data_IF_107078616812
#
_entry.id   IF_107078616812
#
_cell.length_a   1.000
_cell.length_b   1.000
_cell.length_c   1.000
_cell.angle_alpha   90.00
_cell.angle_beta   90.00
_cell.angle_gamma   90.00
#
_symmetry.space_group_name_H-M   'P 1'
#
loop_
_entity.id
_entity.type
_entity.pdbx_description
1 polymer ?
#
# COMPACT_ATOMS: atom_id res chain seq x y z
N UNK A 1 4.21 -12.01 27.48
CA UNK A 1 5.03 -11.74 26.40
C UNK A 1 4.90 -12.75 25.31
N UNK A 2 4.36 -12.49 24.07
CA UNK A 2 4.69 -13.40 22.78
C UNK A 2 6.15 -13.60 22.56
N UNK A 3 6.41 -15.05 22.36
CA UNK A 3 7.71 -15.62 22.19
C UNK A 3 8.02 -15.56 20.97
N UNK A 4 7.24 -15.90 19.77
CA UNK A 4 7.12 -16.03 18.04
C UNK A 4 5.59 -15.39 17.62
N UNK A 5 6.06 -14.17 16.93
CA UNK A 5 4.82 -14.16 15.80
C UNK A 5 5.20 -14.94 15.01
N UNK A 6 3.35 -15.04 14.31
CA UNK A 6 3.39 -15.92 13.41
C UNK A 6 2.43 -15.28 12.14
N UNK A 7 1.77 -14.58 12.55
CA UNK A 7 1.16 -13.81 11.54
C UNK A 7 0.54 -12.09 12.40
N UNK A 8 1.04 -11.34 10.81
CA UNK A 8 0.78 -9.87 11.52
C UNK A 8 -0.17 -9.54 10.64
N UNK A 9 -1.94 -8.81 11.49
CA UNK A 9 -2.63 -8.59 10.93
C UNK A 9 -2.34 -7.09 9.81
N UNK A 10 -2.84 -7.18 8.77
CA UNK A 10 -1.80 -5.42 8.54
C UNK A 10 -2.57 -5.44 7.46
N UNK A 11 -3.04 -3.52 6.90
CA UNK A 11 -3.80 -2.83 6.20
C UNK A 11 -2.65 -1.58 5.80
N UNK A 12 -2.62 -1.22 4.84
CA UNK A 12 -2.01 -0.15 3.89
C UNK A 12 -2.57 0.60 2.95
N UNK A 13 -3.02 2.52 3.12
CA UNK A 13 -3.23 2.56 1.83
C UNK A 13 -2.48 3.39 1.45
N UNK A 14 -1.84 3.63 0.37
CA UNK A 14 -0.91 4.77 -0.43
C UNK A 14 -0.73 4.59 -2.01
N UNK A 15 -0.58 5.97 -2.71
CA UNK A 15 -0.45 5.76 -3.65
C UNK A 15 0.25 5.67 -4.68
N UNK A 16 1.79 5.11 -3.79
CA UNK A 16 3.15 4.59 -4.24
C UNK A 16 3.17 3.37 -3.92
N UNK A 17 3.58 2.56 -4.69
CA UNK A 17 3.54 0.95 -4.31
C UNK A 17 4.57 0.86 -3.46
N UNK A 18 5.98 1.68 -3.32
CA UNK A 18 7.09 1.52 -3.14
C UNK A 18 6.67 1.58 -1.51
N UNK A 19 5.82 2.36 -1.20
CA UNK A 19 5.28 3.12 0.27
C UNK A 19 4.64 1.85 0.98
N UNK A 20 4.52 0.53 0.45
CA UNK A 20 3.48 -0.38 0.70
C UNK A 20 4.53 -1.12 1.05
N UNK A 21 5.36 -1.50 -0.24
CA UNK A 21 6.57 -3.16 -0.17
C UNK A 21 7.73 -2.46 1.01
N UNK A 22 8.15 -1.47 0.95
CA UNK A 22 9.17 -1.18 1.77
C UNK A 22 9.49 -1.10 3.21
N UNK A 23 8.20 -0.77 3.85
CA UNK A 23 8.09 -1.09 5.41
C UNK A 23 7.31 -1.80 5.52
N UNK A 24 7.16 -3.28 4.82
CA UNK A 24 6.37 -4.52 4.89
C UNK A 24 7.18 -5.58 4.62
N UNK A 25 8.07 -5.46 3.64
CA UNK A 25 8.98 -6.41 2.56
C UNK A 25 10.17 -6.57 2.27
N UNK A 26 10.81 -5.08 2.59
CA UNK A 26 11.98 -4.75 2.48
C UNK A 26 12.70 -5.65 3.54
N UNK A 27 13.74 -5.82 3.32
CA UNK A 27 14.86 -6.59 4.04
C UNK A 27 15.32 -5.40 5.54
N UNK A 28 14.99 -3.95 5.06
CA UNK A 28 15.00 -2.93 5.76
C UNK A 28 13.82 -3.04 6.42
N UNK A 29 12.71 -3.69 6.65
CA UNK A 29 11.19 -3.01 6.55
C UNK A 29 11.18 -3.00 8.04
N UNK A 30 10.52 -1.75 8.33
CA UNK A 30 10.31 -1.34 10.08
C UNK A 30 9.13 -2.46 10.43
N UNK A 31 8.43 -2.92 9.76
CA UNK A 31 7.10 -3.09 10.26
C UNK A 31 7.41 -4.99 9.68
N UNK A 32 8.27 -5.13 8.97
CA UNK A 32 8.24 -6.87 8.76
C UNK A 32 9.10 -7.71 10.22
N UNK A 33 9.82 -6.60 10.66
CA UNK A 33 10.68 -7.10 12.09
C UNK A 33 11.89 -8.22 11.90
N UNK A 34 11.78 -8.16 10.47
CA UNK A 34 13.02 -9.03 9.94
C UNK A 34 12.58 -10.30 9.42
N UNK A 35 11.51 -10.43 9.32
CA UNK A 35 11.22 -11.99 8.95
C UNK A 35 10.81 -12.70 7.73
N UNK A 36 10.92 -11.29 6.92
CA UNK A 36 11.30 -12.08 5.55
C UNK A 36 11.84 -10.95 5.23
N UNK A 37 12.97 -11.25 4.34
CA UNK A 37 13.89 -11.02 3.39
C UNK A 37 15.03 -11.44 2.45
N UNK A 38 14.55 -11.53 1.29
CA UNK A 38 14.73 -11.97 -0.40
C UNK A 38 15.87 -11.34 -0.72
N UNK A 39 17.05 -11.48 -1.00
CA UNK A 39 18.45 -9.98 -1.45
C UNK A 39 17.84 -9.66 -3.07
N UNK A 40 17.33 -10.90 -4.20
CA UNK A 40 16.49 -10.53 -5.06
C UNK A 40 15.25 -9.98 -5.35
N UNK A 41 14.11 -9.85 -4.07
CA UNK A 41 13.23 -9.11 -4.01
C UNK A 41 13.48 -7.74 -3.70
N UNK A 42 14.59 -7.65 -2.79
CA UNK A 42 14.99 -6.04 -2.29
C UNK A 42 15.35 -5.52 -3.96
N UNK A 43 16.24 -6.27 -4.73
CA UNK A 43 17.06 -5.59 -5.40
C UNK A 43 15.41 -5.10 -6.79
N UNK A 44 14.56 -6.19 -6.94
CA UNK A 44 13.47 -5.89 -7.64
C UNK A 44 12.58 -4.09 -7.09
N UNK A 45 12.49 -4.04 -5.84
CA UNK A 45 12.08 -2.89 -5.34
C UNK A 45 12.33 -1.78 -5.84
N UNK A 46 13.67 -1.64 -5.39
CA UNK A 46 14.83 -0.23 -5.60
C UNK A 46 14.99 -0.85 -6.98
N UNK A 47 14.87 -1.30 -7.78
CA UNK A 47 14.79 -1.04 -9.71
C UNK A 47 13.34 -0.38 -9.66
N UNK A 48 12.31 -1.25 -9.09
CA UNK A 48 10.80 -0.18 -9.72
C UNK A 48 10.61 0.82 -8.97
N UNK A 49 11.40 1.27 -8.09
CA UNK A 49 11.37 2.56 -7.25
C UNK A 49 12.18 3.72 -8.14
N UNK A 50 12.70 3.39 -8.39
CA UNK A 50 14.56 4.04 -9.25
C UNK A 50 13.77 3.98 -10.65
N UNK A 51 12.75 3.36 -10.75
CA UNK A 51 12.19 3.67 -12.72
C UNK A 51 10.91 4.58 -12.41
N UNK A 52 10.50 4.90 -11.47
CA UNK A 52 8.75 5.66 -11.22
C UNK A 52 9.05 6.82 -11.76
N UNK A 53 10.03 7.65 -11.18
CA UNK A 53 10.13 9.31 -12.37
C UNK A 53 10.60 9.20 -13.54
N UNK A 54 10.59 7.80 -14.25
CA UNK A 54 11.71 8.20 -15.24
C UNK A 54 10.88 7.16 -16.42
N UNK A 55 10.31 6.28 -15.88
CA UNK A 55 9.61 5.54 -16.97
C UNK A 55 8.43 4.40 -16.26
N UNK A 56 7.49 5.17 -15.80
CA UNK A 56 6.11 4.88 -14.78
C UNK A 56 5.91 3.60 -15.64
N UNK A 57 5.29 3.53 -16.93
CA UNK A 57 4.90 1.99 -17.08
C UNK A 57 5.61 1.06 -17.10
N UNK A 58 7.55 1.13 -17.19
CA UNK A 58 7.91 0.21 -16.98
C UNK A 58 7.72 -0.29 -15.70
N UNK A 59 8.14 0.56 -14.37
CA UNK A 59 7.86 0.65 -13.16
C UNK A 59 6.65 0.38 -13.03
N UNK A 60 5.39 0.54 -13.20
CA UNK A 60 4.03 -0.28 -13.14
C UNK A 60 3.69 -1.36 -13.46
N UNK A 61 4.78 -2.48 -14.40
CA UNK A 61 4.91 -3.55 -15.01
C UNK A 61 5.42 -4.34 -14.25
N UNK A 62 6.47 -3.58 -13.57
CA UNK A 62 7.33 -3.96 -13.04
C UNK A 62 6.67 -4.82 -11.13
N UNK A 63 6.14 -3.77 -10.71
CA UNK A 63 5.07 -3.46 -9.78
C UNK A 63 4.34 -4.21 -9.14
N UNK A 64 3.69 -4.86 -10.74
CA UNK A 64 2.49 -5.80 -11.21
C UNK A 64 3.23 -7.18 -10.55
N UNK A 65 4.74 -7.23 -11.40
CA UNK A 65 5.08 -8.45 -10.98
C UNK A 65 5.98 -8.68 -9.54
N UNK A 66 5.94 -7.58 -8.74
CA UNK A 66 6.63 -7.85 -7.34
C UNK A 66 5.41 -8.28 -6.67
N UNK A 67 4.43 -7.60 -6.57
CA UNK A 67 2.66 -8.42 -6.42
C UNK A 67 2.82 -10.01 -6.40
N UNK A 68 2.56 -10.25 -7.80
CA UNK A 68 2.35 -11.56 -7.57
C UNK A 68 3.50 -12.38 -6.68
N UNK A 69 5.17 -12.11 -7.33
CA UNK A 69 5.91 -12.76 -6.10
C UNK A 69 6.09 -12.63 -4.96
N UNK A 70 5.30 -11.79 -4.44
CA UNK A 70 5.36 -11.93 -2.90
C UNK A 70 3.79 -12.52 -2.33
N UNK A 71 2.84 -12.60 -3.49
CA UNK A 71 1.38 -13.55 -3.12
C UNK A 71 2.21 -14.84 -2.97
N UNK A 72 3.09 -15.53 -4.17
CA UNK A 72 4.09 -16.62 -4.30
C UNK A 72 4.35 -17.39 -3.13
N UNK A 73 5.28 -16.29 -2.75
CA UNK A 73 5.84 -16.82 -1.87
C UNK A 73 5.50 -16.58 -0.26
N UNK A 74 4.07 -16.29 0.04
CA UNK A 74 3.27 -16.00 0.89
C UNK A 74 3.68 -15.02 1.76
N UNK A 75 4.57 -13.98 1.25
CA UNK A 75 4.98 -12.71 2.27
C UNK A 75 4.07 -11.95 2.39
N UNK A 76 2.75 -11.78 2.00
CA UNK A 76 2.17 -11.42 2.09
C UNK A 76 1.00 -12.17 1.70
N UNK A 77 -0.51 -12.19 2.55
CA UNK A 77 -1.69 -13.01 2.18
C UNK A 77 -3.07 -12.21 1.91
N UNK A 78 -3.14 -11.23 1.28
CA UNK A 78 -4.44 -10.77 0.64
C UNK A 78 -5.77 -11.21 0.92
N UNK A 79 -6.63 -10.40 1.66
CA UNK A 79 -7.57 -10.28 2.62
C UNK A 79 -8.86 -10.30 1.43
N UNK A 80 -8.76 -8.56 1.66
CA UNK A 80 -9.75 -7.87 1.00
C UNK A 80 -8.97 -6.83 0.23
N UNK A 81 -9.80 -6.18 -0.42
CA UNK A 81 -9.45 -4.42 -0.70
C UNK A 81 -11.05 -3.67 -0.47
N UNK A 82 -10.43 -3.01 0.72
CA UNK A 82 -12.07 -2.63 1.10
C UNK A 82 -12.49 -1.36 0.63
N UNK A 83 -13.95 -0.78 -0.07
CA UNK A 83 -14.24 0.68 0.08
C UNK A 83 -14.58 1.45 0.97
N UNK A 84 -14.11 2.43 0.64
CA UNK A 84 -14.75 3.02 2.05
C UNK A 84 -16.52 4.24 1.40
N UNK A 85 -17.15 3.97 2.38
CA UNK A 85 -18.83 4.33 2.29
C UNK A 85 -18.99 5.85 3.35
N UNK A 86 -19.13 6.78 2.42
CA UNK A 86 -19.47 7.79 3.67
C UNK A 86 -21.07 8.50 3.59
N UNK A 87 -21.54 8.52 5.13
CA UNK A 87 -22.76 8.97 5.14
C UNK A 87 -22.75 10.51 5.03
N UNK A 88 -23.68 10.83 4.24
CA UNK A 88 -23.41 12.69 4.00
C UNK A 88 -24.88 13.39 4.30
N UNK A 89 -24.87 14.53 5.21
CA UNK A 89 -26.37 15.17 5.62
C UNK A 89 -27.37 15.57 4.06
N UNK A 90 -28.39 15.51 4.27
CA UNK A 90 -28.90 15.94 2.58
C UNK A 90 -28.46 17.64 2.92
N UNK A 91 -28.15 18.18 3.40
CA UNK A 91 -27.64 19.66 4.04
C UNK A 91 -26.31 19.69 3.46
N UNK A 92 -25.43 18.94 3.30
CA UNK A 92 -24.28 19.30 2.75
C UNK A 92 -24.30 19.49 0.77
N UNK A 93 -23.17 20.39 0.49
CA UNK A 93 -23.39 20.66 -0.80
C UNK A 93 -21.48 20.21 -1.13
N UNK A 94 -21.46 19.70 -2.52
CA UNK A 94 -19.82 20.02 -3.00
C UNK A 94 -19.35 18.91 -2.16
N UNK A 95 -19.65 17.49 -1.95
CA UNK A 95 -18.93 16.86 -0.79
C UNK A 95 -18.07 15.84 -2.04
N UNK A 96 -16.94 16.01 -1.91
CA UNK A 96 -16.09 15.42 -2.38
C UNK A 96 -14.88 14.49 -1.58
N UNK A 97 -14.66 13.07 -2.11
CA UNK A 97 -13.61 12.40 -1.68
C UNK A 97 -12.60 12.21 -2.16
N UNK A 98 -11.72 12.21 -1.33
CA UNK A 98 -10.20 11.90 -2.07
C UNK A 98 -9.74 10.09 -1.39
N UNK A 99 -9.38 8.89 -2.16
CA UNK A 99 -9.49 7.59 -1.91
C UNK A 99 -8.12 7.94 -0.91
N UNK A 100 -7.16 8.81 -1.00
CA UNK A 100 -6.16 8.38 0.45
C UNK A 100 -6.48 9.75 1.50
N UNK A 101 -7.43 10.87 1.43
CA UNK A 101 -7.45 11.76 2.14
C UNK A 101 -8.61 12.03 2.90
N UNK A 102 -10.07 11.21 2.32
CA UNK A 102 -10.75 11.09 2.58
C UNK A 102 -11.46 12.01 2.21
N UNK A 103 -12.92 12.92 3.28
CA UNK A 103 -13.05 14.36 2.68
C UNK A 103 -12.39 14.88 2.48
N UNK A 104 -12.65 15.82 1.42
CA UNK A 104 -12.39 17.03 1.36
C UNK A 104 -12.88 18.56 1.78
N UNK A 105 -12.42 18.74 2.68
CA UNK A 105 -13.08 19.32 3.96
C UNK A 105 -13.64 20.89 3.32
N UNK A 106 -12.34 21.86 2.91
CA UNK A 106 -12.83 23.15 1.68
C UNK A 106 -13.66 23.26 1.11
N UNK A 107 -13.82 22.09 0.22
CA UNK A 107 -14.82 22.11 -0.93
C UNK A 107 -16.55 21.84 -0.33
N UNK A 108 -16.64 21.58 0.60
CA UNK A 108 -17.55 21.39 1.77
C UNK A 108 -18.35 22.77 1.47
N UNK A 109 -19.65 22.46 1.53
CA UNK A 109 -20.40 23.58 2.00
C UNK A 109 -21.79 23.45 2.55
N UNK A 110 -22.58 24.37 3.36
CA UNK A 110 -24.02 24.03 3.87
C UNK A 110 -24.82 24.94 3.03
N UNK A 111 -26.30 23.90 3.07
CA UNK A 111 -27.50 24.61 2.48
C UNK A 111 -27.71 26.06 3.55
#
# INVERSE_FOLDING_TARGET
MFKKIQLIPGGWVDPAAYNFFAPWLSCAGAIDHGWFCDPHFERELQRAHSLEATRPRTAASLWARIDREAVDQAAWVPLVNPRQIDFVSARVRNFQHHPYWGIVADQLRLR
#
